data_IF_989672792299
#
_entry.id   IF_989672792299
#
_cell.length_a   1.000
_cell.length_b   1.000
_cell.length_c   1.000
_cell.angle_alpha   90.00
_cell.angle_beta   90.00
_cell.angle_gamma   90.00
#
_symmetry.space_group_name_H-M   'P 1'
#
loop_
_entity.id
_entity.type
_entity.pdbx_description
1 polymer ?
#
# COMPACT_ATOMS: atom_id res chain seq x y z
N UNK A 1 -35.05 -15.35 -20.09
CA UNK A 1 -34.88 -13.64 -20.07
C UNK A 1 -33.56 -13.25 -18.61
N UNK A 2 -32.41 -13.98 -19.04
CA UNK A 2 -31.60 -13.84 -17.96
C UNK A 2 -31.38 -12.29 -17.46
N UNK A 3 -31.59 -11.75 -17.15
CA UNK A 3 -31.00 -10.14 -16.74
C UNK A 3 -29.32 -10.73 -16.54
N UNK A 4 -28.81 -9.71 -17.60
CA UNK A 4 -27.19 -9.06 -17.14
C UNK A 4 -27.19 -8.64 -16.20
N UNK A 5 -26.50 -8.47 -14.86
CA UNK A 5 -25.79 -8.39 -13.73
C UNK A 5 -25.19 -6.89 -14.60
N UNK A 6 -25.59 -5.70 -14.40
CA UNK A 6 -25.12 -4.22 -14.87
C UNK A 6 -23.63 -4.67 -13.69
N UNK A 7 -22.44 -4.83 -14.19
CA UNK A 7 -21.15 -4.36 -13.72
C UNK A 7 -21.25 -3.09 -12.85
N UNK A 8 -20.43 -2.85 -11.48
CA UNK A 8 -20.33 -1.78 -11.07
C UNK A 8 -19.33 -0.53 -12.17
N UNK A 9 -19.43 0.71 -12.51
CA UNK A 9 -18.17 1.16 -13.00
C UNK A 9 -17.60 0.90 -12.68
N UNK A 10 -16.27 0.98 -13.39
CA UNK A 10 -14.62 0.52 -12.66
C UNK A 10 -14.54 1.85 -11.90
N UNK A 11 -14.17 1.98 -11.04
CA UNK A 11 -13.71 3.29 -9.80
C UNK A 11 -13.09 3.53 -10.36
N UNK A 12 -13.12 5.15 -10.35
CA UNK A 12 -12.17 6.20 -10.87
C UNK A 12 -11.01 6.08 -9.80
N UNK A 13 -10.00 5.22 -10.10
CA UNK A 13 -8.43 5.90 -9.23
C UNK A 13 -7.97 7.36 -9.70
N UNK A 14 -6.70 7.25 -8.79
CA UNK A 14 -5.70 7.98 -9.05
C UNK A 14 -4.87 7.68 -10.11
N UNK A 15 -4.26 8.76 -11.06
CA UNK A 15 -3.67 8.24 -11.83
C UNK A 15 -2.28 7.46 -11.70
N UNK A 16 -2.21 7.45 -10.81
CA UNK A 16 -0.42 6.87 -10.36
C UNK A 16 -0.66 5.33 -10.00
N UNK A 17 -1.73 5.05 -9.58
CA UNK A 17 -2.78 3.83 -8.93
C UNK A 17 -1.76 2.74 -10.09
N UNK A 18 -2.10 2.50 -11.40
CA UNK A 18 -1.49 1.98 -12.45
C UNK A 18 -2.99 0.32 -12.52
N UNK A 19 -1.69 -0.52 -13.06
CA UNK A 19 -2.86 -1.57 -13.00
C UNK A 19 -2.23 -3.15 -12.42
N UNK A 20 -1.49 -2.52 -11.87
CA UNK A 20 -0.60 -3.99 -10.69
C UNK A 20 -1.52 -4.17 -9.79
N UNK A 21 -2.27 -5.59 -9.38
CA UNK A 21 -2.92 -5.39 -7.88
C UNK A 21 -2.52 -5.42 -6.81
N UNK A 22 -1.20 -5.78 -6.71
CA UNK A 22 -0.89 -5.31 -5.43
C UNK A 22 -1.25 -3.61 -4.69
N UNK A 23 -0.39 -2.62 -6.21
CA UNK A 23 -0.52 -1.43 -6.30
C UNK A 23 -2.35 -0.75 -5.79
N UNK A 24 -2.79 -1.45 -6.61
CA UNK A 24 -4.49 -1.29 -6.33
C UNK A 24 -5.03 -1.47 -5.06
N UNK A 25 -4.71 -2.57 -4.95
CA UNK A 25 -5.19 -3.10 -3.10
C UNK A 25 -4.41 -1.98 -2.07
N UNK A 26 -3.44 -1.94 -2.22
CA UNK A 26 -2.75 -0.71 -1.37
C UNK A 26 -3.36 0.66 -1.57
N UNK A 27 -3.70 1.03 -3.01
CA UNK A 27 -4.50 2.45 -3.17
C UNK A 27 -5.94 2.41 -2.55
N UNK A 28 -6.40 1.26 -2.87
CA UNK A 28 -8.19 1.19 -2.43
C UNK A 28 -8.63 0.85 -1.42
N UNK A 29 -7.64 0.16 -0.61
CA UNK A 29 -7.43 -0.38 1.02
C UNK A 29 -6.40 0.61 1.92
N UNK A 30 -5.36 1.39 2.00
CA UNK A 30 -4.36 1.71 2.51
C UNK A 30 -4.23 2.73 2.56
N UNK A 31 -3.85 3.50 1.13
CA UNK A 31 -3.39 4.92 1.17
C UNK A 31 -4.69 5.77 1.30
N UNK A 32 -4.52 7.18 2.31
CA UNK A 32 -5.10 7.95 2.04
C UNK A 32 -6.23 7.25 3.32
N UNK A 33 -6.04 6.54 3.96
CA UNK A 33 -6.70 5.68 4.91
C UNK A 33 -6.11 6.39 6.23
N UNK A 34 -6.50 7.09 7.22
CA UNK A 34 -6.32 7.39 8.24
C UNK A 34 -5.99 6.06 9.58
N UNK A 35 -4.65 6.38 9.87
CA UNK A 35 -3.82 5.45 10.65
C UNK A 35 -3.72 6.13 12.43
N UNK A 36 -4.17 5.72 12.83
CA UNK A 36 -3.56 6.24 14.52
C UNK A 36 -2.75 5.10 14.90
N UNK A 37 -1.93 4.18 14.91
CA UNK A 37 -1.62 3.44 15.39
C UNK A 37 -0.24 3.57 14.87
N UNK A 38 0.83 3.99 16.08
CA UNK A 38 1.99 4.59 16.06
C UNK A 38 3.24 3.64 15.60
N UNK A 39 3.08 2.49 15.19
CA UNK A 39 3.84 1.61 14.62
C UNK A 39 3.72 0.90 13.47
N UNK A 40 2.59 1.06 13.29
CA UNK A 40 2.38 1.29 11.68
C UNK A 40 2.99 2.69 10.87
N UNK A 41 2.75 3.93 11.64
CA UNK A 41 2.86 5.42 11.14
C UNK A 41 4.73 5.26 11.23
N UNK A 42 4.87 4.57 11.82
CA UNK A 42 6.72 4.45 12.10
C UNK A 42 7.07 3.54 11.18
N UNK A 43 6.43 2.52 10.54
CA UNK A 43 6.48 1.26 9.60
C UNK A 43 6.61 2.41 8.28
N UNK A 44 5.59 3.16 7.86
CA UNK A 44 5.58 4.07 6.72
C UNK A 44 6.46 4.92 6.81
N UNK A 45 6.40 5.71 7.57
CA UNK A 45 7.92 6.81 7.70
C UNK A 45 8.98 6.15 7.12
N UNK A 46 9.34 5.05 7.83
CA UNK A 46 10.78 4.43 7.53
C UNK A 46 10.59 3.96 5.74
N UNK A 47 9.74 3.64 5.64
CA UNK A 47 9.32 3.09 4.22
C UNK A 47 9.50 4.05 2.97
N UNK A 48 9.01 5.28 3.25
CA UNK A 48 8.69 6.23 2.52
C UNK A 48 10.12 7.12 2.55
N UNK A 49 10.86 6.97 3.79
CA UNK A 49 12.67 7.23 3.16
C UNK A 49 12.90 6.33 2.59
N UNK A 50 12.85 5.17 2.72
CA UNK A 50 13.53 3.99 1.80
C UNK A 50 13.46 4.25 0.56
N UNK A 51 12.17 4.91 -0.33
CA UNK A 51 12.31 5.20 -1.54
C UNK A 51 12.81 6.04 -2.24
N UNK A 52 13.45 6.78 -1.71
CA UNK A 52 14.73 7.66 -2.40
C UNK A 52 15.26 6.81 -3.93
N UNK A 53 14.39 7.72 -4.85
CA UNK A 53 15.17 7.16 -6.14
C UNK A 53 14.49 5.91 -6.75
N UNK A 54 13.84 5.04 -6.09
CA UNK A 54 13.02 4.28 -6.43
C UNK A 54 11.57 4.07 -6.60
N UNK A 55 10.92 3.39 -7.28
CA UNK A 55 9.35 3.60 -7.00
C UNK A 55 8.71 2.99 -5.97
N UNK A 56 7.26 3.49 -5.26
CA UNK A 56 6.58 2.33 -4.14
C UNK A 56 6.35 1.54 -4.57
N UNK A 57 6.25 0.78 -5.78
CA UNK A 57 5.72 -0.59 -5.56
C UNK A 57 7.01 -1.35 -5.71
N UNK A 58 8.14 -0.97 -5.81
CA UNK A 58 9.23 -1.71 -5.12
C UNK A 58 9.61 -1.48 -3.79
N UNK A 59 8.99 -1.04 -3.11
CA UNK A 59 8.71 -0.61 -1.50
C UNK A 59 8.20 -1.47 -1.46
N UNK A 60 7.19 -1.85 -1.51
CA UNK A 60 5.70 -2.31 -1.47
C UNK A 60 5.91 -3.92 -1.47
N UNK A 61 6.67 -4.34 -2.37
CA UNK A 61 7.18 -5.44 -2.67
C UNK A 61 8.15 -6.42 -1.83
N UNK A 62 8.78 -5.53 -1.03
CA UNK A 62 9.61 -5.43 0.28
C UNK A 62 9.37 -5.45 1.26
N UNK A 63 7.90 -4.60 1.52
CA UNK A 63 7.48 -4.75 2.78
C UNK A 63 7.79 -5.48 3.47
N UNK A 64 7.05 -6.71 3.22
CA UNK A 64 7.68 -7.89 4.41
C UNK A 64 9.07 -8.36 4.87
N UNK A 65 9.96 -8.33 3.75
CA UNK A 65 11.84 -8.48 4.01
C UNK A 65 11.66 -7.14 5.27
N UNK A 66 11.55 -5.76 4.88
CA UNK A 66 11.62 -4.58 5.81
C UNK A 66 10.83 -5.02 7.04
N UNK A 67 9.78 -5.37 7.42
CA UNK A 67 9.37 -5.99 8.48
C UNK A 67 10.06 -6.91 9.55
N UNK A 68 10.75 -7.99 8.60
CA UNK A 68 11.69 -8.81 9.44
C UNK A 68 12.73 -8.35 9.29
N UNK A 69 13.40 -7.49 8.82
CA UNK A 69 14.48 -6.85 8.87
C UNK A 69 14.75 -6.10 9.64
N UNK A 70 13.31 -5.62 10.38
CA UNK A 70 13.56 -4.60 11.36
C UNK A 70 12.48 -4.91 12.55
N UNK A 71 12.65 -6.35 12.79
CA UNK A 71 11.89 -6.35 14.05
C UNK A 71 10.36 -6.03 14.22
N UNK A 72 9.73 -5.93 13.04
CA UNK A 72 8.10 -5.46 13.06
C UNK A 72 8.34 -4.38 13.08
N UNK A 73 9.18 -3.53 13.25
CA UNK A 73 9.54 -1.84 12.97
C UNK A 73 8.86 -1.66 14.63
N UNK A 74 9.26 -2.31 16.00
CA UNK A 74 9.14 -2.50 17.19
C UNK A 74 10.45 -1.18 17.41
N UNK A 75 10.00 0.15 17.64
CA UNK A 75 10.95 1.04 17.50
C UNK A 75 11.96 0.92 19.07
N UNK A 76 11.52 -0.41 19.97
CA UNK A 76 12.39 -0.27 21.29
C UNK A 76 13.37 -1.85 21.25
N UNK A 77 13.29 -2.27 20.02
CA UNK A 77 14.28 -3.02 19.34
C UNK A 77 15.61 -2.21 18.74
#
# INVERSE_FOLDING_TARGET
MTQARAGHPARTRCGWCGEDPLYVAYHDSEWGVPVHDDRLLFEFLTLEGAQAGLSWLTILRKRDAYRRAFDGFDAEK
#
